data_IF_095349344918
#
_entry.id   IF_095349344918
#
_cell.length_a   1.000
_cell.length_b   1.000
_cell.length_c   1.000
_cell.angle_alpha   90.00
_cell.angle_beta   90.00
_cell.angle_gamma   90.00
#
_symmetry.space_group_name_H-M   'P 1'
#
loop_
_entity.id
_entity.type
_entity.pdbx_description
1 polymer ?
#
# COMPACT_ATOMS: atom_id res chain seq x y z
N UNK A 1 4.57 14.07 -14.26
CA UNK A 1 4.30 12.37 -13.63
C UNK A 1 3.99 12.41 -12.44
N UNK A 2 2.76 11.33 -11.93
CA UNK A 2 2.49 11.13 -10.72
C UNK A 2 3.33 10.81 -9.88
N UNK A 3 3.35 11.11 -8.60
CA UNK A 3 3.79 10.49 -7.68
C UNK A 3 2.67 9.74 -6.79
N UNK A 4 3.67 8.89 -6.03
CA UNK A 4 2.89 7.74 -5.34
C UNK A 4 3.14 7.39 -3.92
N UNK A 5 2.57 7.68 -3.33
CA UNK A 5 2.39 6.77 -1.67
C UNK A 5 1.90 6.26 -1.32
N UNK A 6 2.66 5.35 -0.43
CA UNK A 6 2.50 3.55 0.44
C UNK A 6 2.13 4.12 1.43
N UNK A 7 0.37 3.95 1.55
CA UNK A 7 -0.52 3.92 3.01
C UNK A 7 -0.07 2.59 3.23
N UNK A 8 0.21 2.49 4.57
CA UNK A 8 0.83 1.24 5.40
C UNK A 8 -0.06 1.40 6.95
N UNK A 9 -1.36 0.95 7.15
CA UNK A 9 -1.28 0.63 8.58
C UNK A 9 -0.88 -0.65 9.62
N UNK A 10 -0.36 -0.29 10.52
CA UNK A 10 0.56 -1.21 11.50
C UNK A 10 0.25 -1.47 12.85
N UNK A 11 0.54 -2.82 13.32
CA UNK A 11 0.44 -2.72 14.21
C UNK A 11 1.23 -4.19 15.26
N UNK A 12 2.76 -4.00 15.74
CA UNK A 12 3.25 -4.55 16.04
C UNK A 12 4.03 -5.54 14.81
N UNK A 13 4.26 -5.08 13.78
CA UNK A 13 4.44 -5.81 12.50
C UNK A 13 6.61 -5.65 12.69
N UNK A 14 7.17 -5.46 13.36
CA UNK A 14 8.42 -5.15 13.42
C UNK A 14 9.27 -6.36 12.43
N UNK A 15 8.93 -7.16 12.54
CA UNK A 15 9.62 -8.80 11.86
C UNK A 15 9.29 -8.35 10.28
N UNK A 16 8.12 -7.63 9.93
CA UNK A 16 7.75 -7.60 8.54
C UNK A 16 7.62 -6.61 7.95
N UNK A 17 7.27 -5.50 8.55
CA UNK A 17 7.07 -3.96 7.73
C UNK A 17 9.01 -3.85 6.64
N UNK A 18 9.82 -4.07 7.39
CA UNK A 18 10.87 -4.03 6.57
C UNK A 18 10.28 -4.61 5.15
N UNK A 19 9.98 -5.87 5.04
CA UNK A 19 9.85 -6.63 3.87
C UNK A 19 9.48 -5.99 3.02
N UNK A 20 7.62 -5.30 3.54
CA UNK A 20 7.09 -4.62 2.22
C UNK A 20 7.88 -2.83 2.45
N UNK A 21 8.13 -2.35 2.65
CA UNK A 21 8.82 -1.06 2.38
C UNK A 21 9.64 -1.57 1.48
N UNK A 22 11.19 -2.63 1.99
CA UNK A 22 11.85 -2.85 0.34
C UNK A 22 11.39 -3.30 -0.91
N UNK A 23 9.88 -3.43 -1.06
CA UNK A 23 9.42 -3.90 -2.27
C UNK A 23 8.86 -2.66 -2.73
N UNK A 24 8.81 -1.81 -2.08
CA UNK A 24 7.58 -0.50 -2.77
C UNK A 24 8.42 0.31 -3.30
N UNK A 25 10.10 0.05 -3.71
CA UNK A 25 10.90 1.01 -4.77
C UNK A 25 9.87 2.21 -5.83
N UNK A 26 8.81 1.58 -6.66
CA UNK A 26 8.33 3.05 -7.17
C UNK A 26 7.58 3.94 -6.70
N UNK A 27 6.98 4.11 -5.03
CA UNK A 27 6.67 4.76 -4.38
C UNK A 27 7.57 6.16 -4.05
N UNK A 28 6.88 7.43 -3.84
CA UNK A 28 7.91 8.12 -3.63
C UNK A 28 8.26 9.06 -1.96
N UNK A 29 7.01 8.31 -1.41
CA UNK A 29 6.78 8.58 0.14
C UNK A 29 6.01 7.39 0.82
N UNK A 30 6.80 6.90 1.77
CA UNK A 30 6.03 5.75 2.96
C UNK A 30 5.21 6.50 3.81
N UNK A 31 4.20 6.13 3.75
CA UNK A 31 3.13 6.99 5.33
C UNK A 31 2.55 5.96 6.08
N UNK A 32 3.04 5.37 7.19
CA UNK A 32 2.84 4.43 8.38
C UNK A 32 1.78 4.85 8.74
N UNK A 33 0.89 4.48 9.42
CA UNK A 33 0.07 4.63 10.08
C UNK A 33 -0.47 4.04 11.50
N UNK A 34 0.66 3.81 12.49
CA UNK A 34 0.72 3.19 13.65
C UNK A 34 -0.12 3.30 14.47
N UNK A 35 -0.39 1.52 15.29
CA UNK A 35 -2.08 1.60 16.02
C UNK A 35 -1.64 0.88 16.86
N UNK A 36 -0.64 2.32 17.86
CA UNK A 36 0.26 1.75 19.13
C UNK A 36 0.86 0.45 19.13
N UNK A 37 1.86 0.42 18.31
CA UNK A 37 2.94 -0.92 18.51
C UNK A 37 3.38 -0.29 19.68
N UNK A 38 3.76 -2.07 20.47
CA UNK A 38 4.76 -1.86 21.78
C UNK A 38 6.17 -2.55 21.00
N UNK A 39 6.31 -2.67 20.22
CA UNK A 39 7.71 -3.62 19.93
C UNK A 39 8.39 -2.42 18.56
N UNK A 40 9.35 -2.47 18.15
CA UNK A 40 10.26 -1.61 17.14
C UNK A 40 9.25 -1.23 15.95
N UNK A 41 8.11 -1.63 15.52
CA UNK A 41 7.82 -1.40 14.54
C UNK A 41 8.14 0.22 13.66
N UNK A 42 7.79 1.01 14.61
CA UNK A 42 8.03 2.53 14.34
C UNK A 42 9.69 2.73 13.97
N UNK A 43 10.31 2.04 14.78
CA UNK A 43 11.77 2.23 14.48
C UNK A 43 12.24 2.00 13.33
N UNK A 44 12.24 0.85 13.38
CA UNK A 44 12.22 -0.16 11.54
C UNK A 44 11.67 0.68 10.93
N UNK A 45 10.40 0.88 10.25
CA UNK A 45 10.14 2.46 9.52
C UNK A 45 10.32 3.22 9.46
N UNK A 46 11.06 3.65 10.44
CA UNK A 46 11.78 5.34 10.49
C UNK A 46 13.02 5.12 9.76
N UNK A 47 13.54 3.78 9.88
CA UNK A 47 14.83 3.19 9.11
C UNK A 47 15.07 3.56 7.86
N UNK A 48 13.78 3.09 7.10
CA UNK A 48 13.28 3.10 5.79
C UNK A 48 12.53 4.42 5.17
N UNK A 49 12.72 5.48 5.72
CA UNK A 49 12.83 7.05 5.53
C UNK A 49 10.96 7.17 5.88
N UNK A 50 10.35 6.24 6.60
CA UNK A 50 8.55 6.72 6.66
C UNK A 50 8.48 7.77 7.73
N UNK A 51 7.27 7.93 6.73
CA UNK A 51 6.93 9.14 8.21
C UNK A 51 5.74 8.42 8.73
N UNK A 52 5.65 8.70 10.13
CA UNK A 52 5.03 8.01 10.96
C UNK A 52 3.53 8.58 11.69
N UNK A 53 2.18 8.67 11.24
CA UNK A 53 1.44 9.16 12.03
C UNK A 53 0.91 7.69 13.15
N UNK A 54 0.17 8.28 14.47
CA UNK A 54 -0.23 7.69 14.78
C UNK A 54 -2.21 7.06 14.87
N UNK A 55 -2.78 6.09 14.49
CA UNK A 55 -3.61 6.28 14.26
C UNK A 55 -5.23 6.39 15.23
N UNK A 56 -4.85 6.49 16.71
CA UNK A 56 -5.64 7.21 17.77
C UNK A 56 -5.29 8.46 18.09
N UNK A 57 -4.79 9.53 16.93
CA UNK A 57 -4.42 11.06 17.22
C UNK A 57 -5.72 11.45 15.92
N UNK A 58 -7.05 12.03 16.49
CA UNK A 58 -7.72 12.36 15.74
C UNK A 58 -8.62 11.96 15.23
N UNK A 59 -10.02 12.13 14.69
CA UNK A 59 -11.00 11.92 13.55
C UNK A 59 -10.42 12.31 12.42
N UNK A 60 -9.27 11.74 11.98
CA UNK A 60 -8.99 12.05 10.89
C UNK A 60 -8.76 11.32 9.86
N UNK A 61 -8.78 11.27 8.64
CA UNK A 61 -8.75 10.76 7.29
C UNK A 61 -7.33 10.86 6.99
N UNK A 62 -6.24 9.70 7.39
CA UNK A 62 -4.98 8.99 7.53
C UNK A 62 -4.60 9.54 6.28
N UNK A 63 -5.43 8.98 5.24
CA UNK A 63 -4.43 9.85 3.99
C UNK A 63 -4.35 10.81 3.29
N UNK A 64 -5.18 12.04 4.08
CA UNK A 64 -4.82 13.36 4.33
C UNK A 64 -3.36 14.03 4.54
N UNK A 65 -2.88 13.00 5.18
CA UNK A 65 -0.88 12.83 5.97
C UNK A 65 -0.37 12.62 4.51
N UNK A 66 -0.69 11.99 3.52
CA UNK A 66 -0.31 12.10 2.76
C UNK A 66 0.64 13.37 1.37
N UNK A 67 1.47 13.42 1.40
CA UNK A 67 2.15 14.29 0.31
C UNK A 67 1.45 14.27 -1.02
N UNK A 68 0.44 13.09 -1.40
CA UNK A 68 0.62 12.91 -3.19
C UNK A 68 -0.90 12.36 -2.97
N UNK A 69 -2.01 12.33 -4.10
CA UNK A 69 -3.19 12.43 -4.40
C UNK A 69 -2.90 11.05 -4.93
N UNK A 70 -2.24 10.30 -5.34
CA UNK A 70 -2.43 9.06 -5.48
C UNK A 70 -1.70 7.74 -4.04
N UNK A 71 -2.38 6.89 -4.29
CA UNK A 71 -1.88 5.73 -2.92
C UNK A 71 -2.19 4.84 -3.15
N UNK A 72 -0.87 3.89 -2.98
CA UNK A 72 -0.92 2.64 -2.92
C UNK A 72 -1.56 2.38 -1.17
N UNK A 73 -2.41 1.39 -1.04
CA UNK A 73 -2.65 1.21 0.25
C UNK A 73 -2.51 -0.44 0.42
N UNK A 74 -1.37 -1.06 1.16
CA UNK A 74 -0.31 -2.15 1.25
C UNK A 74 -0.67 -2.90 2.82
N UNK A 75 -0.73 -4.11 2.86
CA UNK A 75 -1.01 -4.46 4.20
C UNK A 75 1.05 -5.07 4.69
N UNK A 76 1.36 -4.60 6.07
CA UNK A 76 2.65 -5.43 6.11
C UNK A 76 2.73 -7.02 5.79
N UNK A 77 1.36 -7.77 5.84
CA UNK A 77 1.90 -9.18 5.71
C UNK A 77 2.10 -9.05 3.83
N UNK A 78 2.35 -7.89 3.03
CA UNK A 78 2.56 -8.07 1.71
C UNK A 78 3.84 -7.40 1.75
N UNK A 79 4.03 -7.58 -0.04
CA UNK A 79 5.12 -7.29 -0.54
C UNK A 79 4.53 -7.28 -2.35
N UNK A 80 5.48 -6.39 -3.11
CA UNK A 80 5.25 -6.35 -4.55
C UNK A 80 5.99 -7.25 -4.97
N UNK A 81 5.66 -7.89 -6.23
CA UNK A 81 6.11 -8.72 -6.97
C UNK A 81 6.90 -8.04 -8.32
N UNK A 82 7.89 -8.59 -8.70
CA UNK A 82 8.92 -7.44 -9.55
C UNK A 82 8.00 -7.07 -10.72
N UNK A 83 6.88 -8.11 -11.12
CA UNK A 83 6.03 -7.12 -12.05
C UNK A 83 5.13 -6.88 -11.84
N UNK A 84 4.26 -6.29 -10.57
CA UNK A 84 3.69 -5.18 -9.86
C UNK A 84 4.75 -4.22 -9.65
N UNK A 85 6.05 -4.16 -8.94
CA UNK A 85 6.83 -3.09 -9.14
C UNK A 85 7.17 -2.56 -10.73
N UNK A 86 7.58 -3.38 -11.53
CA UNK A 86 7.65 -2.82 -12.98
C UNK A 86 6.47 -2.25 -13.71
N UNK A 87 5.05 -2.65 -13.61
CA UNK A 87 3.58 -2.04 -13.75
C UNK A 87 3.53 -0.60 -13.19
N UNK A 88 3.61 -0.16 -11.80
CA UNK A 88 3.78 1.02 -11.38
C UNK A 88 4.86 1.72 -11.78
N UNK A 89 6.05 1.26 -12.18
CA UNK A 89 7.19 2.47 -12.52
C UNK A 89 6.43 2.62 -14.04
N UNK A 90 5.92 1.87 -14.50
CA UNK A 90 5.43 2.49 -15.85
C UNK A 90 4.53 3.35 -15.68
N UNK A 91 3.28 2.91 -14.76
CA UNK A 91 2.28 3.66 -14.63
C UNK A 91 2.69 5.30 -14.13
N UNK A 92 3.53 5.33 -13.49
CA UNK A 92 4.25 6.71 -13.12
C UNK A 92 4.42 7.60 -14.30
N UNK A 93 5.19 7.14 -15.61
CA UNK A 93 5.05 7.55 -16.56
C UNK A 93 3.81 8.14 -17.46
N UNK A 94 2.62 7.97 -16.83
CA UNK A 94 1.51 8.31 -17.55
C UNK A 94 0.64 9.01 -16.64
N UNK A 95 0.07 10.35 -17.48
CA UNK A 95 -0.64 11.21 -16.55
C UNK A 95 -2.20 10.27 -16.75
N UNK A 96 -2.85 10.33 -15.67
CA UNK A 96 -4.34 9.33 -15.40
C UNK A 96 -5.49 10.16 -15.68
N UNK A 97 -5.26 11.60 -16.09
CA UNK A 97 -6.82 12.25 -16.05
C UNK A 97 -7.70 11.95 -15.14
N UNK A 98 -8.89 11.44 -15.54
CA UNK A 98 -9.79 11.46 -14.82
C UNK A 98 -9.88 9.72 -13.92
N UNK A 99 -8.74 9.05 -14.14
CA UNK A 99 -9.04 7.33 -13.41
C UNK A 99 -8.85 7.97 -12.50
N UNK A 100 -9.83 6.73 -11.78
CA UNK A 100 -9.90 6.57 -9.95
C UNK A 100 -9.09 5.82 -9.24
N UNK A 101 -8.77 4.96 -9.91
CA UNK A 101 -8.08 3.28 -9.04
C UNK A 101 -7.96 2.49 -10.06
N UNK A 102 -6.96 1.69 -9.74
CA UNK A 102 -6.47 0.45 -10.05
C UNK A 102 -6.50 -0.81 -9.14
N UNK A 103 -6.80 -1.69 -9.90
CA UNK A 103 -6.62 -3.05 -8.89
C UNK A 103 -5.26 -3.70 -9.40
N UNK A 104 -5.12 -4.82 -8.27
CA UNK A 104 -4.12 -5.68 -8.10
C UNK A 104 -4.54 -7.01 -7.83
N UNK A 105 -3.78 -7.97 -8.44
CA UNK A 105 -4.18 -9.13 -8.10
C UNK A 105 -3.44 -9.48 -6.91
N UNK A 106 -3.94 -10.37 -6.37
CA UNK A 106 -3.11 -11.06 -4.74
C UNK A 106 -3.23 -12.72 -4.90
N UNK A 107 -1.65 -12.89 -4.85
CA UNK A 107 -0.97 -14.20 -4.46
C UNK A 107 -1.12 -14.45 -2.95
N UNK A 108 -1.97 -15.53 -2.55
CA UNK A 108 -1.81 -15.64 -0.94
C UNK A 108 -1.22 -16.82 -0.70
N UNK A 109 -0.08 -16.82 0.37
CA UNK A 109 0.73 -18.38 0.68
C UNK A 109 -0.16 -18.95 1.78
N UNK A 110 -0.27 -20.09 1.69
CA UNK A 110 -0.82 -21.59 1.97
C UNK A 110 0.17 -22.17 2.49
N UNK A 111 -0.38 -23.26 3.55
CA UNK A 111 0.19 -24.28 3.71
C UNK A 111 0.88 -25.30 2.19
N UNK A 112 -0.14 -25.45 1.61
CA UNK A 112 -0.07 -26.19 0.07
C UNK A 112 0.50 -25.46 -1.53
N UNK A 113 0.87 -24.00 -0.42
CA UNK A 113 1.76 -22.82 -1.62
C UNK A 113 1.08 -22.11 -2.12
N UNK A 114 1.05 -21.54 -3.19
CA UNK A 114 0.26 -20.04 -3.52
C UNK A 114 -0.98 -20.30 -4.41
N UNK A 115 -1.76 -19.46 -3.64
CA UNK A 115 -2.85 -18.81 -4.06
C UNK A 115 -3.35 -17.56 -4.94
N UNK A 116 -3.87 -17.74 -6.03
CA UNK A 116 -4.57 -16.15 -6.37
C UNK A 116 -5.71 -16.48 -6.23
N UNK A 117 -6.39 -14.90 -5.75
CA UNK A 117 -7.34 -14.49 -5.02
C UNK A 117 -7.66 -13.70 -6.20
N UNK A 118 -8.87 -12.82 -6.30
CA UNK A 118 -9.48 -12.09 -6.88
C UNK A 118 -9.32 -10.66 -6.66
N UNK A 119 -9.11 -10.21 -7.92
CA UNK A 119 -7.98 -8.57 -7.79
C UNK A 119 -8.91 -7.49 -7.20
N UNK A 120 -8.43 -6.55 -6.30
CA UNK A 120 -8.64 -6.03 -5.23
C UNK A 120 -8.36 -4.59 -5.62
N UNK A 121 -8.61 -3.44 -5.29
CA UNK A 121 -8.82 -2.07 -5.27
C UNK A 121 -7.59 -1.63 -4.50
N UNK A 122 -6.70 -1.29 -4.76
CA UNK A 122 -5.18 -0.67 -4.13
C UNK A 122 -4.89 0.40 -4.23
N UNK A 123 -4.86 0.62 -5.59
CA UNK A 123 -4.50 1.89 -5.93
C UNK A 123 -5.15 3.03 -6.38
N UNK A 124 -5.22 4.20 -5.55
CA UNK A 124 -6.56 4.98 -6.00
C UNK A 124 -5.74 6.37 -5.70
N UNK A 125 -6.89 7.48 -6.74
CA UNK A 125 -6.87 9.11 -6.25
C UNK A 125 -7.42 9.08 -4.85
N UNK A 126 -7.11 9.76 -3.96
CA UNK A 126 -7.79 9.64 -2.73
C UNK A 126 -8.83 11.43 -2.77
N UNK A 127 -8.90 11.76 -3.98
CA UNK A 127 -9.98 12.37 -4.04
C UNK A 127 -10.99 12.45 -4.72
N UNK A 128 -11.16 11.15 -4.90
CA UNK A 128 -11.83 10.07 -5.66
C UNK A 128 -12.52 8.83 -5.36
N UNK A 129 -11.54 8.31 -4.22
CA UNK A 129 -12.12 7.48 -4.02
C UNK A 129 -11.21 7.07 -2.14
N UNK A 130 -12.52 7.20 -1.86
CA UNK A 130 -12.25 6.80 0.10
C UNK A 130 -11.34 5.65 0.38
N UNK A 131 -10.63 6.41 1.40
CA UNK A 131 -9.36 5.26 1.78
C UNK A 131 -10.03 4.90 3.39
N UNK A 132 -10.19 3.62 4.12
CA UNK A 132 -10.64 3.88 5.62
C UNK A 132 -9.46 2.63 6.09
N UNK A 133 -9.41 2.81 7.07
CA UNK A 133 -8.81 1.81 7.56
C UNK A 133 -7.45 1.27 6.88
N UNK A 134 -6.46 2.13 6.28
CA UNK A 134 -5.49 1.57 5.54
C UNK A 134 -5.74 0.98 4.55
N UNK A 135 -7.17 0.79 4.03
CA UNK A 135 -7.15 0.18 2.52
C UNK A 135 -8.48 1.09 1.81
N UNK A 136 -8.79 1.62 0.52
CA UNK A 136 -9.66 1.90 -0.39
C UNK A 136 -11.13 1.19 -0.42
N UNK A 137 -11.98 2.32 -0.39
CA UNK A 137 -13.34 1.03 -0.99
C UNK A 137 -13.02 0.92 -2.39
N UNK A 138 -13.49 -0.53 -2.49
CA UNK A 138 -13.73 -1.54 -3.77
C UNK A 138 -14.30 -0.46 -4.75
N UNK A 139 -13.73 -0.39 -5.83
CA UNK A 139 -13.86 -0.02 -7.20
C UNK A 139 -13.92 -1.15 -8.43
N UNK A 140 -14.99 -1.60 -8.46
CA UNK A 140 -14.60 -2.36 -9.93
C UNK A 140 -14.63 -2.47 -11.13
N UNK A 141 -14.58 -1.10 -11.30
CA UNK A 141 -14.14 0.11 -12.33
C UNK A 141 -13.16 0.17 -12.88
N UNK A 142 -12.12 0.02 -11.77
CA UNK A 142 -10.80 0.28 -12.00
C UNK A 142 -9.90 -0.26 -12.76
N UNK A 143 -8.85 0.20 -13.50
CA UNK A 143 -8.00 -1.25 -14.20
C UNK A 143 -7.49 -1.72 -13.83
N UNK A 144 -7.38 -3.14 -14.06
CA UNK A 144 -5.99 -4.18 -13.38
C UNK A 144 -5.04 -4.08 -13.98
N UNK A 145 -3.69 -3.97 -12.87
CA UNK A 145 -2.42 -3.79 -13.33
C UNK A 145 -1.80 -4.92 -13.36
N UNK A 146 -0.85 -5.27 -14.07
CA UNK A 146 0.16 -6.12 -14.20
C UNK A 146 0.89 -7.04 -13.17
N UNK A 147 0.64 -7.75 -12.74
CA UNK A 147 1.42 -8.17 -11.74
C UNK A 147 0.75 -8.21 -10.52
N UNK A 148 1.43 -9.21 -9.25
CA UNK A 148 0.48 -9.54 -7.51
C UNK A 148 1.52 -8.83 -6.92
N UNK A 149 0.52 -8.27 -5.75
CA UNK A 149 0.81 -8.62 -4.35
C UNK A 149 0.71 -9.82 -4.18
N UNK A 150 1.70 -9.99 -3.06
CA UNK A 150 1.99 -11.27 -2.33
C UNK A 150 1.97 -11.20 -1.18
N UNK A 151 0.80 -11.68 -0.62
CA UNK A 151 0.56 -12.35 0.85
C UNK A 151 0.96 -12.76 1.54
N UNK A 152 1.94 -12.56 2.34
CA UNK A 152 2.60 -13.79 3.52
C UNK A 152 1.42 -14.41 4.44
N UNK A 153 1.34 -15.40 4.82
CA UNK A 153 1.09 -16.37 5.94
C UNK A 153 1.86 -16.36 7.17
N UNK A 154 1.39 -16.47 8.39
CA UNK A 154 2.52 -15.91 9.59
C UNK A 154 2.59 -17.14 9.95
#
# INVERSE_FOLDING_TARGET
MPKLTALIRTRNDAARIGRVLESLRPCDEFLIIDDDSSDDTIRVAREYGARVGLAGAEDRNHAELAQNDWILCVSPAEALTEALEAALFEWKQIEHGAARSFRVGIREETRKGWNSLPPVTRLVNRRRVGIGDGMPAEDPSGHLLDGDLLRFCL
#
